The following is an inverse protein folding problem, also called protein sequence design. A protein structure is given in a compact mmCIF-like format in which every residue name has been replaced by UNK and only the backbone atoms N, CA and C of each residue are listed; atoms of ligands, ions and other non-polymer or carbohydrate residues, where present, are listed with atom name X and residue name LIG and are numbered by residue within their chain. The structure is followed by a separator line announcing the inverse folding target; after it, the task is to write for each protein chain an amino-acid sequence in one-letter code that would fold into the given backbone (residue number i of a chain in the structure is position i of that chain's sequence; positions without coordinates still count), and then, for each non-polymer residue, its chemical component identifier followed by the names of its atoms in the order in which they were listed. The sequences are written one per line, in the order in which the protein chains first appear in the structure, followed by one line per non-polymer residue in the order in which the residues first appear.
data_IF_128008167776
#
_entry.id   IF_128008167776
#
_cell.length_a   1.000
_cell.length_b   1.000
_cell.length_c   1.000
_cell.angle_alpha   90.00
_cell.angle_beta   90.00
_cell.angle_gamma   90.00
#
_symmetry.space_group_name_H-M   'P 1'
#
loop_
_entity.id
_entity.type
_entity.pdbx_description
1 polymer ?
#
# COMPACT_ATOMS: atom_id res chain seq x y z
N UNK A 1 16.65 -10.14 19.79
CA UNK A 1 16.07 -9.10 20.83
C UNK A 1 14.92 -8.58 20.49
N UNK A 2 14.10 -8.24 21.27
CA UNK A 2 13.05 -7.20 20.59
C UNK A 2 13.54 -6.02 20.85
N UNK A 3 13.41 -5.32 20.02
CA UNK A 3 13.71 -3.66 19.75
C UNK A 3 12.89 -2.74 19.08
N UNK A 4 12.25 -1.93 19.76
CA UNK A 4 12.02 -0.59 19.12
C UNK A 4 12.42 0.19 18.02
N UNK A 5 11.25 0.08 17.20
CA UNK A 5 11.35 0.57 15.67
C UNK A 5 10.79 2.07 16.04
N UNK A 6 12.54 3.36 15.72
CA UNK A 6 12.04 4.71 16.28
C UNK A 6 11.44 5.23 15.35
N UNK A 7 10.65 5.99 15.24
CA UNK A 7 9.81 6.97 14.88
C UNK A 7 11.08 8.27 14.26
N UNK A 8 11.06 8.26 12.41
CA UNK A 8 12.25 9.18 12.22
C UNK A 8 11.22 10.70 11.67
N UNK A 9 10.07 10.45 11.87
CA UNK A 9 9.61 11.80 10.84
C UNK A 9 7.72 11.38 11.20
N UNK A 10 7.40 12.28 10.98
CA UNK A 10 5.76 12.32 10.85
C UNK A 10 5.11 13.99 9.95
N UNK A 11 4.65 13.11 8.69
CA UNK A 11 4.13 14.24 7.74
C UNK A 11 2.93 14.15 7.31
N UNK A 12 2.89 15.09 7.28
CA UNK A 12 1.35 16.36 7.31
C UNK A 12 1.18 15.80 5.75
N UNK A 13 0.13 16.28 5.34
CA UNK A 13 -0.31 16.50 3.68
C UNK A 13 -0.43 18.04 3.32
N UNK A 14 0.42 18.09 2.54
CA UNK A 14 0.27 19.41 1.69
C UNK A 14 -0.87 20.08 1.80
N UNK A 15 -2.03 19.72 1.32
CA UNK A 15 -3.09 20.59 1.35
C UNK A 15 -4.13 19.41 1.97
N UNK A 16 -5.03 19.75 2.42
CA UNK A 16 -6.48 19.00 2.36
C UNK A 16 -7.74 19.74 1.41
N UNK A 17 -7.54 18.99 0.34
CA UNK A 17 -8.09 18.56 -1.12
C UNK A 17 -8.91 17.70 -0.82
N UNK A 18 -9.96 18.04 -0.24
CA UNK A 18 -11.31 17.08 -0.15
C UNK A 18 -12.14 17.44 -1.28
N UNK A 19 -12.13 16.63 -2.31
CA UNK A 19 -13.73 17.04 -3.42
C UNK A 19 -14.81 15.88 -2.52
N UNK A 20 -15.76 16.66 -2.23
CA UNK A 20 -17.13 16.76 -2.03
C UNK A 20 -18.10 17.15 -2.70
N UNK A 21 -18.64 16.26 -3.71
CA UNK A 21 -19.27 16.77 -4.52
C UNK A 21 -20.75 15.76 -4.32
N UNK A 22 -21.32 16.06 -3.29
CA UNK A 22 -22.58 15.21 -3.24
C UNK A 22 -22.70 13.57 -2.93
N UNK A 23 -21.62 12.93 -3.47
CA UNK A 23 -21.81 11.29 -3.85
C UNK A 23 -21.28 10.75 -2.52
N UNK A 24 -21.75 9.73 -1.97
CA UNK A 24 -21.09 8.48 -0.84
C UNK A 24 -19.58 8.66 -1.14
N UNK A 25 -18.83 9.06 0.07
CA UNK A 25 -17.17 9.12 0.14
C UNK A 25 -17.68 7.47 1.16
N UNK A 26 -15.43 7.22 0.76
CA UNK A 26 -15.03 6.36 2.29
C UNK A 26 -13.82 6.42 2.43
N UNK A 27 -12.71 5.84 2.77
CA UNK A 27 -11.34 5.84 2.82
C UNK A 27 -10.33 5.13 1.65
N UNK A 28 -9.91 5.54 0.49
CA UNK A 28 -9.07 4.82 -0.67
C UNK A 28 -7.54 5.30 -0.75
N UNK A 29 -6.51 4.14 -1.01
CA UNK A 29 -5.88 4.52 -0.89
C UNK A 29 -4.79 3.99 -2.64
N UNK A 30 -4.50 4.45 -3.32
CA UNK A 30 -3.47 4.23 -4.39
C UNK A 30 -1.69 4.17 -4.04
N UNK A 31 -1.78 2.88 -4.37
CA UNK A 31 -0.25 2.58 -4.08
C UNK A 31 0.91 2.22 -4.90
N UNK A 32 1.92 2.92 -5.27
CA UNK A 32 2.94 2.27 -6.33
C UNK A 32 4.09 1.49 -5.67
N UNK A 33 3.90 0.25 -5.70
CA UNK A 33 5.51 -0.55 -5.23
C UNK A 33 6.12 -0.60 -6.05
N UNK A 34 7.52 -0.44 -6.30
CA UNK A 34 8.77 -0.33 -7.44
C UNK A 34 9.10 -1.97 -7.82
N UNK A 35 9.60 -2.26 -8.42
CA UNK A 35 10.08 -3.80 -9.30
C UNK A 35 11.17 -3.21 -8.82
N UNK A 36 12.27 -4.67 -8.71
CA UNK A 36 13.55 -4.57 -9.24
C UNK A 36 13.34 -4.44 -10.90
N UNK A 37 15.32 -4.04 -11.04
CA UNK A 37 15.51 -3.86 -12.21
C UNK A 37 15.49 -5.21 -13.03
N UNK A 38 15.17 -6.64 -12.67
CA UNK A 38 15.49 -7.40 -13.54
C UNK A 38 13.81 -8.24 -14.16
N UNK A 39 12.83 -7.72 -12.93
CA UNK A 39 10.92 -7.63 -13.55
C UNK A 39 10.44 -6.39 -14.09
N UNK A 40 11.09 -5.55 -14.24
CA UNK A 40 10.47 -4.18 -14.87
C UNK A 40 10.00 -4.20 -16.50
N UNK A 41 11.04 -4.65 -16.97
CA UNK A 41 10.22 -5.38 -18.14
C UNK A 41 9.67 -6.50 -18.48
N UNK A 42 9.19 -7.35 -17.25
CA UNK A 42 8.53 -8.53 -17.30
C UNK A 42 6.54 -8.30 -17.84
N UNK A 43 6.04 -9.43 -18.16
CA UNK A 43 4.62 -9.25 -18.65
C UNK A 43 3.71 -8.68 -17.30
N UNK A 44 2.72 -7.45 -17.65
CA UNK A 44 1.92 -6.98 -17.00
C UNK A 44 0.87 -8.42 -16.03
N UNK A 45 0.97 -8.11 -15.03
CA UNK A 45 -0.04 -8.97 -14.00
C UNK A 45 -0.91 -8.30 -13.51
N UNK A 46 -2.41 -8.74 -13.48
CA UNK A 46 -3.61 -7.54 -12.35
C UNK A 46 -4.03 -9.10 -11.58
N UNK A 47 -4.25 -8.54 -9.99
CA UNK A 47 -4.37 -9.59 -9.15
C UNK A 47 -5.95 -8.22 -8.74
N UNK A 48 -6.80 -9.22 -8.96
CA UNK A 48 -8.44 -8.99 -7.32
C UNK A 48 -8.07 -9.30 -6.40
N UNK A 49 -8.06 -8.85 -4.78
CA UNK A 49 -8.02 -9.28 -3.53
C UNK A 49 -9.54 -8.51 -3.50
N UNK A 50 -10.74 -9.31 -2.89
CA UNK A 50 -11.85 -9.55 -2.33
C UNK A 50 -11.50 -8.94 -0.89
N UNK A 51 -12.72 -8.38 -0.58
CA UNK A 51 -13.14 -8.43 0.96
C UNK A 51 -13.17 -9.77 1.92
N UNK A 52 -13.30 -10.70 1.21
CA UNK A 52 -13.45 -11.66 1.68
C UNK A 52 -12.35 -12.98 1.76
N UNK A 53 -11.34 -12.16 1.09
CA UNK A 53 -10.35 -13.37 0.88
C UNK A 53 -8.38 -12.63 2.02
N UNK A 54 -9.38 -11.04 2.43
CA UNK A 54 -7.77 -10.70 3.21
C UNK A 54 -8.58 -11.52 4.74
N UNK A 55 -7.33 -12.00 5.16
CA UNK A 55 -7.80 -13.24 6.83
C UNK A 55 -7.58 -11.27 7.70
N UNK A 56 -7.81 -12.18 9.00
CA UNK A 56 -7.63 -10.72 9.96
C UNK A 56 -7.56 -11.63 11.22
N UNK A 57 -7.41 -11.03 12.36
CA UNK A 57 -6.74 -11.26 13.85
C UNK A 57 -7.10 -10.37 14.42
N UNK A 58 -7.14 -10.76 15.90
CA UNK A 58 -7.03 -9.64 17.00
C UNK A 58 -5.77 -8.89 17.56
N UNK A 59 -5.55 -7.86 17.45
CA UNK A 59 -4.36 -7.23 17.52
C UNK A 59 -4.18 -6.41 19.10
N UNK A 60 -3.55 -7.42 19.81
CA UNK A 60 -3.12 -6.36 21.66
C UNK A 60 -4.88 -6.97 22.22
N UNK A 61 -5.75 -7.88 21.52
CA UNK A 61 -7.34 -8.08 21.69
C UNK A 61 -8.46 -7.79 21.43
N UNK A 62 -9.51 -7.34 21.62
CA UNK A 62 -10.69 -7.72 20.95
C UNK A 62 -10.77 -6.17 20.53
N UNK A 63 -10.33 -5.10 21.50
CA UNK A 63 -10.36 -3.47 20.71
C UNK A 63 -9.23 -3.31 19.66
N UNK A 64 -8.28 -4.29 18.69
CA UNK A 64 -7.63 -4.38 17.64
C UNK A 64 -8.07 -5.24 16.89
N UNK A 65 -8.07 -5.07 15.47
CA UNK A 65 -8.04 -5.86 14.61
C UNK A 65 -6.51 -5.63 13.86
N UNK A 66 -6.02 -6.43 13.13
CA UNK A 66 -5.34 -6.19 11.79
C UNK A 66 -5.90 -7.18 10.89
N UNK A 67 -5.89 -7.01 9.63
CA UNK A 67 -6.07 -7.38 8.64
C UNK A 67 -4.80 -7.13 6.70
N UNK A 68 -4.41 -9.01 6.77
CA UNK A 68 -3.61 -8.88 6.25
C UNK A 68 -3.50 -8.88 4.56
N UNK A 69 -3.63 -8.19 4.12
CA UNK A 69 -3.28 -7.86 2.70
C UNK A 69 -2.51 -8.70 1.43
N UNK A 70 -1.21 -7.99 2.42
CA UNK A 70 0.27 -8.27 1.68
C UNK A 70 1.20 -9.14 2.50
N UNK A 71 2.07 -10.15 2.39
CA UNK A 71 2.91 -10.47 3.38
C UNK A 71 2.39 -11.22 4.43
N UNK A 72 2.63 -11.52 5.63
CA UNK A 72 2.66 -12.47 6.65
C UNK A 72 2.40 -11.65 7.58
N UNK A 73 1.75 -11.93 8.57
CA UNK A 73 1.53 -11.37 10.15
C UNK A 73 1.24 -12.90 10.88
N UNK A 74 1.80 -13.34 11.81
CA UNK A 74 1.14 -14.27 12.57
C UNK A 74 1.15 -15.50 12.77
N UNK A 75 1.18 -16.00 11.43
CA UNK A 75 0.86 -17.34 10.46
C UNK A 75 -0.34 -17.05 9.27
N UNK A 76 -0.67 -15.50 9.16
CA UNK A 76 -1.72 -15.30 8.59
C UNK A 76 -1.50 -14.66 7.78
N UNK A 77 -1.60 -15.45 6.10
CA UNK A 77 -0.71 -14.84 4.56
C UNK A 77 -1.54 -14.23 3.91
N UNK A 78 -1.72 -12.90 3.45
CA UNK A 78 -2.53 -11.81 2.57
C UNK A 78 -2.40 -12.65 1.60
N UNK A 79 -3.45 -12.45 0.77
CA UNK A 79 -3.71 -13.08 -0.73
C UNK A 79 -2.91 -11.98 -1.27
N UNK A 80 -2.34 -11.16 -1.58
CA UNK A 80 -1.82 -10.26 -2.36
C UNK A 80 -0.36 -10.58 -2.86
N UNK A 81 -0.13 -10.81 -4.36
CA UNK A 81 1.41 -11.46 -4.51
C UNK A 81 2.09 -10.20 -4.86
N UNK A 82 2.84 -10.14 -4.40
CA UNK A 82 4.13 -9.02 -4.22
C UNK A 82 5.58 -10.15 -5.12
N UNK A 83 6.70 -9.01 -5.88
CA UNK A 83 7.50 -9.46 -6.28
C UNK A 83 8.70 -9.16 -5.67
N UNK A 84 8.82 -8.12 -4.28
CA UNK A 84 9.82 -8.21 -3.42
C UNK A 84 8.73 -8.23 -1.53
N UNK A 85 9.00 -8.44 -0.88
CA UNK A 85 8.94 -9.16 0.63
C UNK A 85 8.20 -7.19 1.18
N UNK A 86 6.66 -7.81 0.74
CA UNK A 86 6.09 -6.40 1.38
C UNK A 86 5.04 -6.75 2.36
N UNK A 87 4.82 -6.24 3.44
CA UNK A 87 3.70 -6.40 4.42
C UNK A 87 2.73 -5.28 4.22
N UNK A 88 1.98 -5.17 3.85
CA UNK A 88 0.28 -4.50 3.64
C UNK A 88 -0.71 -4.46 4.60
N UNK A 89 -0.86 -3.91 6.09
CA UNK A 89 -1.65 -4.34 6.56
C UNK A 89 -2.98 -3.42 6.51
N UNK A 90 -4.24 -3.30 6.82
CA UNK A 90 -5.49 -2.03 7.22
C UNK A 90 -5.37 -2.71 8.81
N UNK A 91 -5.22 -1.63 9.70
CA UNK A 91 -5.10 -2.60 11.06
C UNK A 91 -6.47 -0.70 11.69
N UNK A 92 -6.95 -1.16 12.54
CA UNK A 92 -8.18 -0.72 13.06
C UNK A 92 -8.10 -0.67 14.72
N UNK A 93 -7.79 0.09 15.56
CA UNK A 93 -7.88 0.41 17.25
C UNK A 93 -8.81 1.01 17.80
N UNK A 94 -9.69 0.74 18.59
CA UNK A 94 -10.76 1.44 19.33
C UNK A 94 -9.72 2.75 20.32
N UNK A 95 -10.71 3.54 20.75
CA UNK A 95 -9.77 4.47 21.49
C UNK A 95 -9.34 3.86 22.74
N UNK A 96 -8.29 4.04 23.35
CA UNK A 96 -8.14 3.82 24.86
C UNK A 96 -7.14 2.43 24.49
N UNK A 97 -7.62 1.91 23.29
CA UNK A 97 -6.87 0.48 23.22
C UNK A 97 -5.30 0.65 22.48
N UNK A 98 -4.30 -0.22 22.82
CA UNK A 98 -3.10 -0.70 22.87
C UNK A 98 -2.79 -2.20 22.22
N UNK A 99 -1.50 -1.90 21.58
CA UNK A 99 -1.55 -2.99 20.51
C UNK A 99 0.16 -2.91 20.16
N UNK A 100 0.61 -4.49 20.21
CA UNK A 100 2.29 -4.33 19.53
C UNK A 100 2.37 -4.75 17.81
N UNK A 101 2.86 -3.81 17.50
CA UNK A 101 3.27 -4.34 15.95
C UNK A 101 3.99 -4.46 16.05
N UNK A 102 4.55 -6.03 15.81
CA UNK A 102 5.85 -6.78 15.04
C UNK A 102 6.14 -6.93 13.34
N UNK A 103 7.59 -6.36 13.38
CA UNK A 103 7.68 -6.50 11.66
C UNK A 103 8.99 -6.29 11.70
N UNK A 104 9.41 -7.13 10.48
CA UNK A 104 10.78 -7.39 9.89
C UNK A 104 11.79 -6.02 10.56
N UNK A 105 13.04 -6.40 10.64
CA UNK A 105 14.13 -5.75 10.86
C UNK A 105 14.82 -5.53 9.05
N UNK A 106 15.40 -4.41 8.98
CA UNK A 106 15.84 -4.19 7.48
C UNK A 106 14.85 -2.99 6.77
N UNK A 107 13.15 -3.32 6.90
CA UNK A 107 12.62 -2.99 6.21
C UNK A 107 12.23 -1.38 6.26
N UNK A 108 11.91 -0.86 4.69
CA UNK A 108 11.44 0.59 4.99
C UNK A 108 9.95 0.62 5.40
N UNK A 109 9.71 1.13 6.38
CA UNK A 109 7.95 1.24 7.86
C UNK A 109 7.64 2.62 6.96
N UNK A 110 6.46 2.49 6.85
CA UNK A 110 5.25 3.72 7.34
C UNK A 110 4.10 3.56 7.72
N UNK A 111 3.69 3.97 8.51
CA UNK A 111 2.54 4.11 9.45
C UNK A 111 1.49 5.01 8.93
N UNK A 112 0.58 4.84 7.85
CA UNK A 112 -0.03 6.29 7.45
C UNK A 112 -1.32 5.88 7.90
N UNK A 113 -2.10 6.99 8.89
CA UNK A 113 -3.35 7.18 9.60
C UNK A 113 -4.22 7.59 8.78
N UNK A 114 -4.81 7.07 7.69
CA UNK A 114 -6.62 7.73 7.29
C UNK A 114 -7.50 8.30 8.27
N UNK A 115 -7.86 8.22 9.39
CA UNK A 115 -8.91 8.57 9.90
C UNK A 115 -8.42 8.30 11.97
N UNK A 116 -8.82 9.66 12.80
CA UNK A 116 -8.12 9.40 13.86
C UNK A 116 -7.05 9.13 14.37
N UNK A 117 -6.64 9.40 15.83
CA UNK A 117 -4.73 9.62 16.25
C UNK A 117 -4.63 8.43 17.31
N UNK A 118 -3.45 8.54 17.29
CA UNK A 118 -2.46 6.92 17.80
C UNK A 118 -1.56 8.34 18.21
N UNK A 119 -0.89 7.25 19.69
CA UNK A 119 0.34 7.86 20.02
C UNK A 119 1.25 6.40 19.62
N UNK A 120 2.56 6.17 19.01
CA UNK A 120 3.65 5.76 18.80
C UNK A 120 4.70 6.07 19.86
N UNK A 121 5.28 4.31 20.17
CA UNK A 121 6.26 4.11 21.03
C UNK A 121 6.17 4.99 22.43
N UNK A 122 4.81 5.22 23.16
CA UNK A 122 4.60 6.39 24.07
C UNK A 122 4.54 7.69 23.74
N UNK A 123 5.10 8.16 22.68
CA UNK A 123 5.31 9.52 22.81
C UNK A 123 4.80 9.98 21.84
N UNK A 124 4.70 9.51 20.30
CA UNK A 124 4.85 10.22 19.09
C UNK A 124 3.41 10.00 18.84
N UNK A 125 2.38 11.11 18.63
CA UNK A 125 1.59 11.44 18.17
C UNK A 125 1.52 11.80 16.54
N UNK A 126 0.16 11.34 16.04
CA UNK A 126 0.63 10.61 14.66
C UNK A 126 -1.48 10.99 14.50
N UNK A 127 -1.80 12.13 13.97
CA UNK A 127 -3.24 12.09 13.67
C UNK A 127 -3.65 11.96 12.58
N UNK A 128 -5.07 12.12 12.23
CA UNK A 128 -5.57 11.83 10.88
C UNK A 128 -4.81 12.27 9.65
N UNK A 129 -5.15 11.85 8.49
CA UNK A 129 -4.00 12.20 6.95
C UNK A 129 -2.82 11.88 7.30
N UNK A 130 -1.95 12.03 8.71
CA UNK A 130 -0.58 12.03 8.66
C UNK A 130 0.22 10.53 8.38
N UNK A 131 1.59 10.55 8.31
CA UNK A 131 2.23 9.49 8.07
C UNK A 131 3.66 9.89 8.94
N UNK A 132 3.62 8.26 9.70
CA UNK A 132 4.82 8.21 10.93
C UNK A 132 6.06 7.32 9.72
N UNK A 133 7.56 7.51 9.56
CA UNK A 133 8.12 7.10 8.71
C UNK A 133 8.97 6.64 10.09
N UNK A 134 9.25 4.87 10.17
CA UNK A 134 10.13 4.02 11.34
C UNK A 134 11.72 4.19 10.24
N UNK A 135 12.16 4.04 11.39
CA UNK A 135 13.95 3.17 11.42
C UNK A 135 13.76 1.92 10.79
N UNK A 136 14.64 1.48 10.08
CA UNK A 136 14.97 0.12 9.51
C UNK A 136 15.39 -0.94 10.67
N UNK A 137 15.82 0.04 11.59
CA UNK A 137 16.53 -0.99 12.48
C UNK A 137 15.39 -0.88 14.04
N UNK A 138 15.09 -2.19 14.58
CA UNK A 138 14.01 -2.27 15.26
C UNK A 138 13.00 -3.66 14.50
N UNK A 139 11.57 -4.22 15.44
CA UNK A 139 11.67 -4.79 14.45
C UNK A 139 9.82 -5.01 15.19
N UNK A 140 9.82 -3.90 16.53
CA UNK A 140 8.34 -3.41 16.99
C UNK A 140 7.73 -1.97 17.01
N UNK A 141 6.91 -1.73 16.78
CA UNK A 141 6.11 -0.74 17.17
C UNK A 141 5.16 -1.01 17.88
N UNK A 142 5.34 -0.43 19.38
CA UNK A 142 3.96 0.00 20.22
C UNK A 142 2.99 1.25 19.35
N UNK A 143 1.78 0.77 19.42
CA UNK A 143 0.47 1.58 19.18
C UNK A 143 -0.34 2.17 20.47
N UNK A 144 -0.71 3.30 20.69
CA UNK A 144 -2.20 3.69 21.94
C UNK A 144 -2.54 4.84 21.12
N UNK A 145 -4.24 3.76 21.03
CA UNK A 145 -5.46 4.77 20.00
C UNK A 145 -5.71 5.89 21.40
N UNK A 146 -5.40 7.04 20.65
CA UNK A 146 -6.41 8.03 21.62
C UNK A 146 -7.57 8.70 21.07
N UNK A 147 -7.96 8.31 19.63
CA UNK A 147 -9.28 8.13 19.11
C UNK A 147 -9.63 6.70 18.11
N UNK A 148 -10.59 6.12 17.84
CA UNK A 148 -10.63 5.15 17.15
C UNK A 148 -9.94 5.63 15.95
N UNK A 149 -9.03 4.44 15.61
CA UNK A 149 -8.16 4.76 14.69
C UNK A 149 -7.66 3.73 13.50
N UNK A 150 -8.25 4.37 12.20
CA UNK A 150 -7.31 3.76 11.00
C UNK A 150 -6.39 3.49 11.07
N UNK A 151 -5.36 2.46 10.10
CA UNK A 151 -3.78 2.32 10.51
C UNK A 151 -3.37 1.82 9.04
N UNK A 152 -3.19 2.24 8.09
CA UNK A 152 -2.82 2.00 6.51
C UNK A 152 -0.75 1.58 6.78
N UNK A 153 -0.87 0.19 7.75
CA UNK A 153 0.57 -0.38 7.59
C UNK A 153 1.24 -0.59 6.58
N UNK A 154 2.47 0.05 6.12
CA UNK A 154 3.58 0.25 4.73
C UNK A 154 4.90 -0.48 5.25
N UNK A 155 5.01 -1.37 4.81
CA UNK A 155 6.39 -2.09 5.39
C UNK A 155 7.15 -3.19 4.16
N UNK A 156 8.41 -2.76 3.90
CA UNK A 156 8.92 -3.67 2.81
C UNK A 156 10.34 -3.56 2.43
N UNK A 157 11.58 -4.72 2.02
CA UNK A 157 12.48 -5.24 1.89
C UNK A 157 13.09 -3.57 1.05
N UNK A 158 13.94 -3.08 1.40
CA UNK A 158 14.75 -2.14 -0.07
C UNK A 158 15.16 -2.46 -0.91
N UNK A 159 14.75 -2.11 -2.27
CA UNK A 159 15.05 -2.75 -2.87
C UNK A 159 16.87 -2.76 -3.49
N UNK A 160 17.05 -1.56 -2.88
CA UNK A 160 18.94 -0.95 -2.93
C UNK A 160 19.18 -1.20 -4.19
N UNK A 161 18.58 -0.73 -5.33
CA UNK A 161 18.59 -0.26 -6.59
C UNK A 161 18.69 1.30 -7.03
N UNK A 162 19.51 1.87 -8.20
CA UNK A 162 19.07 3.45 -8.51
C UNK A 162 17.78 3.12 -8.82
N UNK A 163 17.58 4.44 -8.84
CA UNK A 163 15.50 5.02 -9.27
C UNK A 163 15.56 6.07 -10.48
N UNK A 164 15.31 6.39 -11.65
CA UNK A 164 15.33 7.11 -12.23
C UNK A 164 13.84 7.35 -12.40
N UNK A 165 12.95 8.60 -12.16
CA UNK A 165 11.39 8.51 -12.86
C UNK A 165 11.10 9.85 -13.30
N UNK A 166 10.46 9.97 -14.32
CA UNK A 166 9.49 10.66 -15.36
C UNK A 166 8.20 10.33 -15.46
N UNK A 167 7.16 11.09 -14.68
CA UNK A 167 6.10 10.82 -14.81
C UNK A 167 5.15 9.77 -14.63
N UNK A 168 4.84 8.75 -15.69
CA UNK A 168 4.25 7.67 -14.87
C UNK A 168 5.57 6.40 -15.13
N UNK A 169 6.73 6.99 -15.31
CA UNK A 169 7.91 5.58 -15.75
C UNK A 169 8.68 5.76 -14.65
N UNK A 170 8.99 4.59 -14.37
CA UNK A 170 9.83 4.54 -12.65
C UNK A 170 11.10 3.43 -13.54
N UNK A 171 12.02 3.76 -13.96
CA UNK A 171 13.37 2.77 -14.29
C UNK A 171 14.55 2.76 -13.31
N UNK A 172 15.26 2.42 -13.64
CA UNK A 172 16.50 2.30 -12.85
C UNK A 172 17.87 3.61 -13.16
N UNK A 173 17.96 3.97 -14.66
CA UNK A 173 18.72 5.28 -15.48
C UNK A 173 17.78 5.52 -16.07
N UNK A 174 18.30 7.17 -16.69
CA UNK A 174 17.90 8.09 -16.87
C UNK A 174 17.65 7.74 -18.88
N UNK A 175 18.78 7.09 -19.44
CA UNK A 175 18.54 6.03 -20.41
C UNK A 175 17.65 5.38 -20.88
N UNK A 176 17.13 4.35 -19.85
CA UNK A 176 15.94 3.47 -19.24
C UNK A 176 15.04 4.43 -19.91
N UNK A 177 14.49 5.69 -18.88
CA UNK A 177 13.36 6.21 -19.02
C UNK A 177 13.26 7.09 -20.62
N UNK A 178 14.25 7.52 -21.52
CA UNK A 178 14.29 8.00 -22.88
C UNK A 178 13.69 7.49 -23.42
N UNK A 179 14.15 5.48 -23.19
CA UNK A 179 13.88 4.72 -23.85
C UNK A 179 12.58 4.25 -23.96
N UNK A 180 11.86 4.14 -23.01
CA UNK A 180 10.42 3.78 -22.37
C UNK A 180 9.36 4.85 -22.80
N UNK A 181 10.09 6.48 -22.87
CA UNK A 181 8.88 7.35 -23.43
C UNK A 181 9.29 7.32 -24.94
N UNK A 182 10.46 6.97 -25.68
CA UNK A 182 10.18 6.49 -27.00
C UNK A 182 9.22 5.40 -27.76
N UNK A 183 9.10 4.44 -26.43
CA UNK A 183 8.53 2.97 -26.71
C UNK A 183 7.10 3.69 -26.59
N UNK A 184 6.83 4.57 -25.59
CA UNK A 184 5.09 4.84 -25.25
C UNK A 184 4.80 5.71 -26.83
N UNK A 185 5.63 6.59 -26.92
CA UNK A 185 5.40 7.42 -28.12
C UNK A 185 4.82 6.29 -29.53
N UNK A 186 6.05 5.85 -29.78
CA UNK A 186 5.73 4.47 -31.05
C UNK A 186 4.74 3.28 -31.07
N UNK A 187 3.94 3.32 -29.71
CA UNK A 187 2.58 2.36 -29.65
C UNK A 187 3.82 1.16 -29.33
N UNK A 188 4.33 1.05 -28.31
CA UNK A 188 4.93 -0.20 -28.52
C UNK A 188 4.87 -0.91 -26.87
N UNK A 189 4.06 -0.21 -26.12
CA UNK A 189 3.67 -0.69 -24.98
C UNK A 189 2.35 -0.84 -24.80
N UNK A 190 2.02 -2.20 -25.68
CA UNK A 190 0.52 -3.17 -25.98
C UNK A 190 -0.09 -2.50 -26.55
N UNK A 191 -1.71 -2.50 -27.02
CA UNK A 191 -2.58 -2.24 -27.33
C UNK A 191 -3.52 -3.05 -26.12
N UNK A 192 -4.78 -1.88 -26.02
CA UNK A 192 -6.16 -2.45 -25.74
C UNK A 192 -6.79 -2.94 -26.90
N UNK A 193 -7.49 -4.20 -26.84
CA UNK A 193 -8.29 -4.40 -27.69
C UNK A 193 -9.79 -4.41 -27.21
N UNK A 194 -10.12 -3.26 -28.21
CA UNK A 194 -11.40 -2.55 -27.97
C UNK A 194 -12.58 -3.69 -28.20
N UNK A 195 -12.34 -4.35 -29.14
CA UNK A 195 -13.82 -5.61 -29.03
C UNK A 195 -13.42 -6.73 -27.82
N UNK A 196 -12.30 -7.19 -27.50
CA UNK A 196 -12.52 -7.98 -26.09
C UNK A 196 -13.11 -6.50 -25.05
N UNK A 197 -12.60 -5.63 -24.41
CA UNK A 197 -13.39 -4.91 -24.04
C UNK A 197 -14.72 -4.60 -23.69
N UNK A 198 -15.14 -4.57 -25.35
CA UNK A 198 -16.54 -4.40 -25.38
C UNK A 198 -17.40 -5.62 -25.52
N UNK A 199 -16.70 -6.71 -25.34
CA UNK A 199 -17.60 -8.20 -25.51
C UNK A 199 -17.78 -8.23 -24.07
N UNK A 200 -16.39 -8.03 -23.15
CA UNK A 200 -16.97 -8.40 -21.19
C UNK A 200 -18.25 -7.54 -20.61
N UNK A 201 -18.29 -5.98 -21.18
CA UNK A 201 -19.26 -5.67 -20.76
C UNK A 201 -18.94 -4.98 -19.52
N UNK A 202 -19.73 -3.99 -18.66
CA UNK A 202 -19.93 -3.25 -18.10
C UNK A 202 -20.27 -4.34 -16.60
N UNK A 203 -19.37 -4.66 -15.89
CA UNK A 203 -19.29 -5.66 -14.20
C UNK A 203 -19.89 -5.11 -14.08
N UNK A 204 -21.13 -5.82 -13.74
CA UNK A 204 -22.13 -5.45 -11.90
C UNK A 204 -22.00 -6.56 -11.18
N UNK A 205 -22.41 -8.05 -12.04
CA UNK A 205 -22.11 -9.11 -10.76
C UNK A 205 -22.03 -10.35 -11.36
N UNK A 206 -20.78 -10.97 -11.77
CA UNK A 206 -19.91 -11.66 -12.42
C UNK A 206 -18.34 -12.53 -11.02
N UNK A 207 -18.44 -13.84 -10.65
CA UNK A 207 -17.45 -14.81 -10.73
C UNK A 207 -16.35 -14.14 -11.20
N UNK A 208 -15.08 -14.63 -10.69
CA UNK A 208 -13.70 -14.00 -11.18
C UNK A 208 -13.22 -15.25 -12.41
N UNK A 209 -14.08 -15.17 -13.43
CA UNK A 209 -13.03 -15.95 -14.56
C UNK A 209 -12.08 -15.05 -15.27
N UNK A 210 -10.87 -15.73 -15.40
CA UNK A 210 -9.45 -14.51 -15.76
C UNK A 210 -10.02 -14.26 -17.22
N UNK A 211 -9.21 -13.36 -17.27
CA UNK A 211 -8.94 -13.08 -18.56
C UNK A 211 -7.46 -12.18 -18.93
N UNK A 212 -6.48 -12.67 -19.63
CA UNK A 212 -5.40 -11.91 -19.28
C UNK A 212 -5.25 -10.33 -20.47
N UNK A 213 -4.02 -9.58 -19.71
CA UNK A 213 -3.85 -8.25 -20.72
C UNK A 213 -4.65 -7.31 -20.37
N UNK A 214 -4.24 -6.43 -19.23
CA UNK A 214 -3.94 -4.90 -19.24
C UNK A 214 -3.17 -4.44 -18.24
N UNK A 215 -2.14 -3.46 -18.58
CA UNK A 215 -1.24 -3.09 -18.37
C UNK A 215 -1.17 -1.87 -16.51
N UNK A 216 -0.47 -2.25 -15.63
CA UNK A 216 -0.23 -1.47 -14.42
C UNK A 216 -0.05 -2.89 -13.40
N UNK A 217 1.08 -2.74 -12.41
CA UNK A 217 1.05 -3.30 -11.71
C UNK A 217 0.78 -2.21 -10.27
N UNK A 218 -0.70 -2.01 -10.05
CA UNK A 218 -0.70 -1.25 -8.97
C UNK A 218 -1.66 -1.93 -8.09
N UNK A 219 -1.63 -2.47 -7.05
CA UNK A 219 -2.05 -2.47 -5.64
C UNK A 219 -3.34 -2.19 -5.47
N UNK A 220 -4.29 -2.06 -6.38
CA UNK A 220 -5.41 -1.10 -6.04
C UNK A 220 -6.48 -1.72 -4.79
N UNK A 221 -6.69 -1.30 -3.61
CA UNK A 221 -7.09 -1.45 -2.48
C UNK A 221 -8.47 -0.69 -2.34
N UNK A 222 -9.39 -0.85 -3.06
CA UNK A 222 -10.48 0.11 -2.45
C UNK A 222 -11.24 -0.39 -1.18
N UNK A 223 -11.03 1.23 -0.48
CA UNK A 223 -11.65 1.53 0.48
C UNK A 223 -11.87 2.77 0.57
N UNK A 224 -12.08 3.88 -0.32
CA UNK A 224 -12.57 5.40 -0.66
C UNK A 224 -12.36 6.32 -0.71
N UNK A 225 -11.90 7.51 0.21
CA UNK A 225 -11.55 8.68 -0.24
C UNK A 225 -10.23 8.83 -0.67
N UNK A 226 -10.16 9.35 -2.11
CA UNK A 226 -9.15 9.61 -3.10
C UNK A 226 -7.99 10.14 -2.52
N UNK A 227 -6.99 9.62 -2.07
CA UNK A 227 -5.70 9.41 -1.66
C UNK A 227 -4.59 8.97 -1.90
N UNK A 228 -3.58 10.16 -3.09
CA UNK A 228 -2.41 9.28 -3.76
C UNK A 228 -1.27 9.37 -3.01
N UNK A 229 -1.03 7.94 -2.15
CA UNK A 229 0.12 7.80 -1.49
C UNK A 229 0.74 7.55 -2.20
N UNK A 230 2.11 8.09 -2.78
CA UNK A 230 3.17 7.76 -3.03
C UNK A 230 4.18 6.96 -2.37
N UNK A 231 4.07 5.70 -2.24
CA UNK A 231 5.53 5.07 -1.00
C UNK A 231 5.92 4.28 -1.63
N UNK A 232 7.44 4.81 -2.23
CA UNK A 232 8.19 3.87 -2.88
C UNK A 232 9.04 3.05 -2.14
N UNK A 233 8.89 1.97 -2.08
CA UNK A 233 9.86 0.95 -1.50
C UNK A 233 11.17 0.90 -2.24
#
# INVERSE_FOLDING_TARGET
MTQLKSVKGIYKPGSAHMVGDGFPVRNVFQLWVNLPKVLKMGAPRYQSVLNADIPQSNLGGPGGVIRVIAGEYEGLTGPAMTFTPVHLYDLRLVAGHRAELRLPVGYNTGLFVPSGALVLNGSQKVGEAEMALCDPQGTKVDLEATEEAMVLVLSGEPILEPVARMGPFVMNTEEELVQAVNDYRAGRMGHLDWAVVRAIGPSRDREPGWVERAEIVGIHIRLGKIGKLIFLL
#
